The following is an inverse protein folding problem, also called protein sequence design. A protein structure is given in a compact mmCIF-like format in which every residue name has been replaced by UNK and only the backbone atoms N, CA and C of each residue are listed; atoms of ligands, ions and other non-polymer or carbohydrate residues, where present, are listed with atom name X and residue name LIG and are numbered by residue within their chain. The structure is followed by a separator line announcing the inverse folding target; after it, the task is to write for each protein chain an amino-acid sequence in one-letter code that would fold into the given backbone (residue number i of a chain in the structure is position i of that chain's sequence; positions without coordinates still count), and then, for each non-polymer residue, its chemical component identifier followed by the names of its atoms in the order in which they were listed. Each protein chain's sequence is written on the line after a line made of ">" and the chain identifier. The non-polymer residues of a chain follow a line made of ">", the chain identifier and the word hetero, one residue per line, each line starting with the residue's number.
data_IF_131517832342
#
_entry.id   IF_131517832342
#
_cell.length_a   1.000
_cell.length_b   1.000
_cell.length_c   1.000
_cell.angle_alpha   90.00
_cell.angle_beta   90.00
_cell.angle_gamma   90.00
#
_symmetry.space_group_name_H-M   'P 1'
#
loop_
_entity.id
_entity.type
_entity.pdbx_description
1 polymer ?
#
# COMPACT_ATOMS: atom_id res chain seq x y z
N UNK A 1 3.69 -23.76 24.24
CA UNK A 1 4.80 -23.09 23.19
C UNK A 1 3.80 -21.47 22.75
N UNK A 2 5.07 -21.04 22.78
CA UNK A 2 4.33 -19.32 22.15
C UNK A 2 4.69 -18.43 21.07
N UNK A 3 3.31 -17.65 20.52
CA UNK A 3 3.58 -17.84 18.57
C UNK A 3 3.11 -16.85 18.71
N UNK A 4 3.67 -15.87 17.43
CA UNK A 4 3.40 -14.78 16.99
C UNK A 4 2.57 -14.82 15.80
N UNK A 5 1.98 -14.03 15.51
CA UNK A 5 1.33 -13.77 14.31
C UNK A 5 1.15 -12.47 13.25
N UNK A 6 1.91 -12.83 11.80
CA UNK A 6 1.83 -11.85 11.13
C UNK A 6 0.59 -11.47 10.35
N UNK A 7 -0.17 -10.58 10.11
CA UNK A 7 -1.13 -10.42 9.27
C UNK A 7 -0.57 -9.72 7.80
N UNK A 8 -1.27 -9.95 6.60
CA UNK A 8 -1.16 -8.34 5.71
C UNK A 8 -2.13 -8.71 4.77
N UNK A 9 -3.49 -7.55 5.15
CA UNK A 9 -4.35 -7.22 4.04
C UNK A 9 -3.73 -6.43 2.72
N UNK A 10 -3.49 -7.35 1.76
CA UNK A 10 -3.91 -6.78 0.58
C UNK A 10 -5.37 -6.45 -0.37
N UNK A 11 -4.94 -5.63 -1.20
CA UNK A 11 -5.97 -5.63 -1.86
C UNK A 11 -6.97 -6.40 -2.39
N UNK A 12 -6.66 -7.62 -2.59
CA UNK A 12 -7.21 -9.00 -3.08
C UNK A 12 -7.10 -10.09 -1.74
N UNK A 13 -6.08 -10.53 -1.22
CA UNK A 13 -6.42 -11.41 -0.50
C UNK A 13 -5.85 -10.99 0.78
N UNK A 14 -5.81 -11.42 2.04
CA UNK A 14 -6.01 -11.20 3.61
C UNK A 14 -4.73 -12.37 3.83
N UNK A 15 -3.75 -12.63 4.45
CA UNK A 15 -2.80 -13.46 4.43
C UNK A 15 -2.52 -13.24 5.81
N UNK A 16 -1.81 -14.80 6.55
CA UNK A 16 -1.85 -14.62 7.98
C UNK A 16 -0.47 -15.94 8.05
N UNK A 17 0.39 -14.87 8.99
CA UNK A 17 1.76 -16.48 8.86
C UNK A 17 1.93 -16.59 10.53
N UNK A 18 1.71 -17.90 10.88
CA UNK A 18 2.20 -18.29 12.30
C UNK A 18 3.73 -18.43 12.75
N UNK A 19 4.24 -18.02 13.56
CA UNK A 19 5.46 -18.30 13.87
C UNK A 19 6.05 -18.83 15.42
N UNK A 20 7.01 -19.92 15.78
CA UNK A 20 7.00 -20.22 16.65
C UNK A 20 8.25 -19.06 17.51
N UNK A 21 7.53 -18.49 18.76
CA UNK A 21 8.41 -17.73 18.67
C UNK A 21 10.09 -17.61 19.50
N UNK A 22 10.23 -18.65 19.91
CA UNK A 22 11.43 -19.48 20.70
C UNK A 22 12.36 -19.64 19.46
N UNK A 23 11.87 -20.27 18.34
CA UNK A 23 12.67 -20.82 16.94
C UNK A 23 12.58 -20.20 15.87
N UNK A 24 11.57 -18.96 16.00
CA UNK A 24 11.56 -18.25 14.54
C UNK A 24 10.75 -19.38 13.41
N UNK A 25 10.66 -20.28 13.44
CA UNK A 25 10.27 -20.96 12.22
C UNK A 25 8.75 -20.60 12.00
N UNK A 26 8.63 -20.65 10.84
CA UNK A 26 7.11 -20.50 9.85
C UNK A 26 6.35 -22.02 10.66
N UNK A 27 5.35 -21.88 11.39
CA UNK A 27 4.43 -23.25 11.75
C UNK A 27 3.42 -23.09 10.54
N UNK A 28 2.57 -22.31 10.08
CA UNK A 28 1.81 -22.14 9.48
C UNK A 28 1.21 -20.62 8.53
N UNK A 29 0.67 -21.07 7.33
CA UNK A 29 0.56 -19.96 6.37
C UNK A 29 -1.32 -20.08 6.40
N UNK A 30 -1.63 -18.96 6.23
CA UNK A 30 -3.25 -19.09 6.06
C UNK A 30 -3.43 -17.93 4.99
N UNK A 31 -4.16 -17.90 4.01
CA UNK A 31 -4.90 -16.85 2.64
C UNK A 31 -6.58 -17.10 3.00
N UNK A 32 -7.43 -15.74 2.53
CA UNK A 32 -8.44 -15.85 2.46
C UNK A 32 -8.63 -14.87 1.67
N UNK A 33 -9.30 -14.58 0.87
CA UNK A 33 -10.28 -13.44 0.40
C UNK A 33 -9.99 -12.05 0.93
N UNK A 34 -10.00 -11.01 0.75
CA UNK A 34 -9.97 -9.83 1.20
C UNK A 34 -11.55 -9.12 1.21
N UNK A 35 -11.97 -9.00 2.20
CA UNK A 35 -13.34 -8.64 2.37
C UNK A 35 -14.19 -7.24 2.55
N UNK A 36 -13.88 -6.61 1.07
CA UNK A 36 -14.06 -5.24 1.06
C UNK A 36 -15.70 -4.73 1.20
N UNK A 37 -16.23 -5.50 1.06
CA UNK A 37 -18.20 -5.50 0.79
C UNK A 37 -18.90 -5.82 2.44
N UNK A 38 -17.95 -6.85 3.09
CA UNK A 38 -18.77 -6.86 4.25
C UNK A 38 -18.95 -5.88 5.14
N UNK A 39 -20.13 -5.64 5.98
CA UNK A 39 -20.24 -4.66 6.85
C UNK A 39 -19.05 -4.38 7.77
N UNK A 40 -18.37 -5.47 8.29
CA UNK A 40 -17.36 -5.11 9.11
C UNK A 40 -15.98 -4.85 8.50
N UNK A 41 -16.09 -4.79 6.76
CA UNK A 41 -14.83 -4.65 6.00
C UNK A 41 -13.62 -5.39 6.06
N UNK A 42 -12.60 -5.01 5.86
CA UNK A 42 -11.38 -5.67 6.29
C UNK A 42 -11.29 -6.67 7.22
N UNK A 43 -11.89 -5.83 8.30
CA UNK A 43 -11.44 -6.33 9.60
C UNK A 43 -12.61 -7.86 9.56
N UNK A 44 -13.44 -8.02 8.99
CA UNK A 44 -14.18 -9.44 8.50
C UNK A 44 -12.75 -10.44 8.17
N UNK A 45 -12.04 -10.14 7.13
CA UNK A 45 -10.83 -10.91 6.41
C UNK A 45 -9.78 -11.36 7.65
N UNK A 46 -9.92 -10.24 8.53
CA UNK A 46 -8.25 -10.87 9.65
C UNK A 46 -9.29 -11.96 10.88
N UNK A 47 -10.33 -11.25 11.24
CA UNK A 47 -11.40 -12.55 11.93
C UNK A 47 -10.79 -13.98 11.49
N UNK A 48 -11.48 -13.67 10.18
CA UNK A 48 -11.60 -15.11 9.37
C UNK A 48 -9.97 -15.97 9.92
N UNK A 49 -9.02 -15.14 8.48
CA UNK A 49 -7.58 -15.24 8.95
C UNK A 49 -6.83 -15.74 10.15
N UNK A 50 -7.16 -15.06 11.50
CA UNK A 50 -6.74 -14.94 12.80
C UNK A 50 -7.50 -17.16 13.59
N UNK A 51 -9.56 -16.85 12.86
CA UNK A 51 -9.51 -17.78 13.66
C UNK A 51 -8.60 -19.53 13.23
N UNK A 52 -9.19 -19.02 11.46
CA UNK A 52 -8.57 -20.34 10.61
C UNK A 52 -6.90 -20.91 10.71
N UNK A 53 -6.25 -19.80 11.22
CA UNK A 53 -4.84 -20.11 11.46
C UNK A 53 -4.61 -20.71 12.78
N UNK A 54 -5.35 -20.69 13.58
CA UNK A 54 -5.28 -21.05 15.23
C UNK A 54 -6.17 -22.61 15.40
N UNK A 55 -6.90 -22.95 14.44
CA UNK A 55 -7.47 -23.92 14.31
C UNK A 55 -6.86 -25.22 13.57
N UNK A 56 -6.25 -24.46 12.70
CA UNK A 56 -5.44 -25.39 11.32
C UNK A 56 -4.02 -25.88 12.24
N UNK A 57 -3.89 -25.08 13.32
CA UNK A 57 -2.29 -25.27 13.89
C UNK A 57 -2.53 -25.62 15.59
N UNK A 58 -4.11 -26.02 16.03
CA UNK A 58 -4.20 -26.32 17.56
C UNK A 58 -3.59 -25.54 18.05
N UNK A 59 -3.84 -23.54 17.79
CA UNK A 59 -2.91 -23.10 19.07
C UNK A 59 -4.36 -22.13 19.49
N UNK A 60 -4.11 -22.09 20.94
CA UNK A 60 -5.31 -21.47 21.67
C UNK A 60 -4.80 -19.72 21.75
N UNK A 61 -5.40 -19.10 21.82
CA UNK A 61 -5.53 -17.96 21.97
C UNK A 61 -4.64 -17.44 22.87
N UNK A 62 -4.55 -17.53 24.18
CA UNK A 62 -3.66 -17.47 25.29
C UNK A 62 -2.32 -17.50 25.14
N UNK A 63 -1.68 -18.74 23.70
CA UNK A 63 -0.49 -18.74 23.11
C UNK A 63 0.08 -17.84 22.30
N UNK A 64 -0.94 -17.19 21.74
CA UNK A 64 -0.43 -15.49 20.72
C UNK A 64 0.16 -14.53 21.91
N UNK A 65 1.74 -14.70 21.50
CA UNK A 65 2.18 -13.27 22.06
C UNK A 65 2.37 -11.77 21.69
N UNK A 66 1.70 -12.13 20.27
CA UNK A 66 2.07 -11.15 19.22
C UNK A 66 1.00 -10.96 18.23
N UNK A 67 0.60 -10.23 17.67
CA UNK A 67 0.31 -10.03 16.53
C UNK A 67 0.73 -8.87 15.61
N UNK A 68 1.06 -8.95 14.42
CA UNK A 68 1.62 -7.62 13.97
C UNK A 68 0.63 -7.42 12.73
N UNK A 69 -0.03 -6.38 11.87
CA UNK A 69 -0.99 -6.36 10.67
C UNK A 69 -0.03 -5.00 10.14
N UNK A 70 -0.18 -5.70 8.52
CA UNK A 70 0.27 -4.39 7.48
C UNK A 70 -0.80 -4.24 7.09
N UNK A 71 -1.46 -3.13 5.92
CA UNK A 71 -2.36 -2.52 5.69
C UNK A 71 -2.24 -1.84 4.68
N UNK A 72 -2.85 -1.41 3.54
CA UNK A 72 -2.76 -0.92 2.29
C UNK A 72 -3.92 0.20 2.86
N UNK A 73 -4.51 0.16 4.03
CA UNK A 73 -5.58 1.24 3.71
C UNK A 73 -5.73 2.68 3.90
N UNK A 74 -4.60 3.06 4.43
CA UNK A 74 -3.73 4.54 4.31
C UNK A 74 -3.21 4.96 3.31
N UNK A 75 -2.86 4.05 1.96
CA UNK A 75 -2.61 4.05 0.93
C UNK A 75 -3.33 4.64 0.14
N UNK A 76 -4.79 3.60 0.16
CA UNK A 76 -5.72 3.48 -0.62
C UNK A 76 -6.56 4.80 -0.71
N UNK A 77 -6.51 5.05 0.85
CA UNK A 77 -7.40 6.54 0.97
C UNK A 77 -6.95 7.66 0.14
N UNK A 78 -5.39 7.53 0.00
CA UNK A 78 -4.88 8.73 -0.31
C UNK A 78 -4.73 8.81 -2.19
N UNK A 79 -4.87 7.25 -2.90
CA UNK A 79 -4.54 7.15 -4.22
C UNK A 79 -6.62 7.46 -4.53
N UNK A 80 -7.27 6.75 -4.05
CA UNK A 80 -8.53 7.33 -4.32
C UNK A 80 -9.19 8.49 -4.39
N UNK A 81 -8.53 9.35 -2.98
CA UNK A 81 -8.49 10.64 -2.58
C UNK A 81 -10.37 10.27 -1.58
N UNK A 82 -10.20 9.24 -0.67
CA UNK A 82 -11.07 9.18 0.02
C UNK A 82 -10.46 9.60 1.52
N UNK A 83 -10.43 11.06 1.16
CA UNK A 83 -9.57 11.92 2.22
C UNK A 83 -10.83 13.33 2.80
N UNK A 84 -10.59 13.44 4.07
CA UNK A 84 -11.68 14.85 4.32
C UNK A 84 -10.88 16.06 4.06
N UNK A 85 -11.55 16.70 4.30
CA UNK A 85 -11.34 18.73 4.50
C UNK A 85 -9.96 18.89 5.48
N UNK A 86 -8.99 19.33 5.61
CA UNK A 86 -8.38 19.64 6.54
C UNK A 86 -8.37 21.69 6.87
N UNK A 87 -9.19 21.51 8.17
CA UNK A 87 -8.19 22.93 8.60
C UNK A 87 -6.76 23.34 9.44
N UNK A 88 -6.10 24.24 8.79
CA UNK A 88 -5.12 24.86 9.47
C UNK A 88 -4.76 25.95 10.33
N UNK A 89 -4.51 25.60 11.50
CA UNK A 89 -4.51 26.73 12.40
C UNK A 89 -3.08 27.22 12.36
N UNK A 90 -2.95 28.13 11.89
CA UNK A 90 -1.55 28.87 12.16
C UNK A 90 -0.93 29.25 13.28
N UNK A 91 -0.06 29.78 13.77
CA UNK A 91 0.17 30.36 15.03
C UNK A 91 1.54 30.92 14.83
N UNK A 92 1.42 32.24 15.50
CA UNK A 92 2.95 32.81 15.28
C UNK A 92 2.49 34.46 15.73
N UNK A 93 3.46 35.32 15.54
CA UNK A 93 3.46 36.54 16.14
C UNK A 93 4.52 37.43 15.50
N UNK A 94 4.07 38.77 15.13
CA UNK A 94 4.57 39.56 14.20
C UNK A 94 4.98 38.88 12.70
N UNK A 95 6.25 39.69 12.47
CA UNK A 95 6.78 38.93 11.18
C UNK A 95 6.97 37.44 10.56
N UNK A 96 7.50 37.36 11.73
CA UNK A 96 7.52 35.82 11.66
C UNK A 96 6.21 35.06 11.65
N UNK A 97 5.16 35.41 12.35
CA UNK A 97 3.68 35.27 12.12
C UNK A 97 3.05 35.17 10.63
N UNK A 98 3.58 36.66 10.11
CA UNK A 98 3.09 36.56 8.35
C UNK A 98 4.01 35.68 7.65
N UNK A 99 5.25 35.36 8.38
CA UNK A 99 5.71 34.57 7.10
C UNK A 99 5.30 32.95 7.24
N UNK A 100 4.62 32.51 8.69
CA UNK A 100 4.46 31.30 8.92
C UNK A 100 3.07 30.82 8.32
N UNK A 101 2.32 32.18 8.50
CA UNK A 101 0.94 32.41 7.59
C UNK A 101 1.29 31.90 5.98
N UNK A 102 1.50 31.91 5.27
CA UNK A 102 2.29 32.12 4.02
C UNK A 102 2.79 30.57 3.76
N UNK A 103 3.89 30.20 4.72
CA UNK A 103 4.15 28.57 4.57
C UNK A 103 3.56 27.58 4.53
N UNK A 104 1.67 27.99 5.56
CA UNK A 104 1.02 26.84 5.42
C UNK A 104 -0.39 27.27 4.80
N UNK A 105 -0.48 28.44 4.46
CA UNK A 105 -1.58 28.24 3.11
C UNK A 105 -0.90 27.81 2.06
N UNK A 106 -1.97 26.44 1.81
CA UNK A 106 -1.79 25.36 1.12
C UNK A 106 -3.21 24.76 -0.22
N UNK A 107 -3.97 25.51 0.25
CA UNK A 107 -5.43 25.24 -0.81
C UNK A 107 -5.21 23.92 -1.18
N UNK A 108 -5.11 23.76 -2.25
CA UNK A 108 -5.57 21.96 -2.62
C UNK A 108 -4.02 21.42 -2.89
N UNK A 109 -4.01 20.64 -2.19
CA UNK A 109 -2.93 19.59 -2.21
C UNK A 109 -2.79 18.04 -2.96
N UNK A 110 -2.58 18.29 -4.61
CA UNK A 110 -2.29 16.87 -4.98
C UNK A 110 -1.83 15.48 -4.54
N UNK A 111 -2.82 14.83 -4.94
CA UNK A 111 -2.79 13.76 -4.18
C UNK A 111 -1.99 12.48 -5.72
N UNK A 112 -2.81 12.84 -6.50
CA UNK A 112 -2.71 11.64 -7.45
C UNK A 112 -2.52 12.80 -8.84
N UNK A 113 -2.25 12.74 -10.07
CA UNK A 113 -2.84 13.52 -10.99
C UNK A 113 -4.40 14.10 -11.21
N UNK A 114 -5.51 13.45 -10.34
CA UNK A 114 -6.93 13.57 -10.79
C UNK A 114 -7.45 13.80 -9.37
N UNK A 115 -6.84 13.69 -8.15
CA UNK A 115 -7.37 13.42 -6.59
C UNK A 115 -6.52 15.02 -6.12
N UNK A 116 -7.15 15.09 -5.16
CA UNK A 116 -6.60 16.40 -4.84
C UNK A 116 -7.03 16.04 -3.01
N UNK A 117 -6.49 17.10 -2.18
CA UNK A 117 -6.40 17.14 -0.45
C UNK A 117 -7.20 18.47 -0.61
N UNK A 118 -8.27 19.03 0.16
CA UNK A 118 -8.42 20.39 0.22
C UNK A 118 -8.18 21.06 1.36
N UNK A 119 -7.50 22.41 1.55
CA UNK A 119 -7.17 22.80 2.98
C UNK A 119 -7.39 23.85 3.25
N UNK A 120 -8.10 24.39 4.17
CA UNK A 120 -8.49 26.17 4.86
C UNK A 120 -7.59 26.51 6.01
N UNK A 121 -7.39 27.63 5.62
CA UNK A 121 -6.19 28.55 6.92
C UNK A 121 -6.72 29.37 7.76
N UNK A 122 -6.48 29.51 9.13
CA UNK A 122 -6.76 30.53 9.67
C UNK A 122 -5.61 31.01 10.59
N UNK A 123 -5.91 31.87 11.18
CA UNK A 123 -4.21 32.32 11.15
C UNK A 123 -5.06 33.08 13.01
N UNK A 124 -3.94 32.42 14.20
CA UNK A 124 -4.24 33.12 15.56
C UNK A 124 -2.74 33.79 15.87
N UNK A 125 -2.65 35.09 16.43
CA UNK A 125 -1.47 35.29 17.18
C UNK A 125 -1.31 34.61 18.44
N UNK A 126 -0.13 34.40 18.40
CA UNK A 126 0.43 33.90 19.66
C UNK A 126 0.93 34.81 20.62
N UNK A 127 1.11 34.66 21.84
CA UNK A 127 1.22 35.52 23.12
C UNK A 127 0.23 36.79 23.12
N UNK A 128 -0.95 36.14 23.10
CA UNK A 128 -2.21 37.62 23.36
C UNK A 128 -2.83 37.02 24.53
N UNK A 129 -3.79 37.95 25.54
CA UNK A 129 -4.62 37.82 26.46
C UNK A 129 -5.56 36.94 26.13
N UNK A 130 -5.69 36.57 25.05
CA UNK A 130 -6.85 36.14 24.10
C UNK A 130 -6.73 35.45 22.99
N UNK A 131 -5.38 34.23 23.29
CA UNK A 131 -4.80 33.00 22.82
C UNK A 131 -5.86 32.16 22.50
N UNK A 132 -6.34 31.45 23.82
CA UNK A 132 -7.22 30.25 24.49
C UNK A 132 -8.56 31.07 23.48
N UNK A 133 -9.26 32.33 23.44
CA UNK A 133 -10.30 32.06 23.15
C UNK A 133 -10.08 32.30 21.18
N UNK A 134 -9.27 33.19 20.79
CA UNK A 134 -9.47 33.17 19.09
C UNK A 134 -8.73 31.76 18.72
N UNK A 135 -8.42 30.88 19.31
CA UNK A 135 -8.29 29.48 19.36
C UNK A 135 -9.45 28.89 19.29
N UNK A 136 -10.36 28.93 20.04
CA UNK A 136 -11.14 28.20 19.88
C UNK A 136 -12.35 28.77 19.02
N UNK A 137 -12.59 30.42 18.89
CA UNK A 137 -13.52 30.85 17.90
C UNK A 137 -13.14 30.73 16.42
N UNK A 138 -11.43 29.97 15.93
CA UNK A 138 -11.11 29.82 14.60
C UNK A 138 -11.39 28.23 14.78
N UNK A 139 -11.09 27.46 15.50
CA UNK A 139 -11.91 26.10 15.54
C UNK A 139 -12.70 26.24 14.95
N UNK A 140 -13.60 26.74 15.82
CA UNK A 140 -15.23 26.79 15.89
C UNK A 140 -15.59 27.16 14.02
N UNK A 141 -14.87 27.90 13.53
CA UNK A 141 -15.44 28.90 12.11
C UNK A 141 -14.42 27.33 11.29
N UNK A 142 -13.56 26.98 11.64
CA UNK A 142 -12.84 25.63 10.71
C UNK A 142 -13.81 24.69 10.41
N UNK A 143 -14.72 23.97 11.61
CA UNK A 143 -15.48 23.05 11.52
C UNK A 143 -16.67 23.74 11.39
N UNK A 144 -16.94 24.91 10.93
CA UNK A 144 -18.42 25.63 9.81
C UNK A 144 -18.26 25.38 9.02
N UNK A 145 -16.96 25.62 8.57
CA UNK A 145 -16.59 25.60 7.04
C UNK A 145 -16.32 23.93 6.28
N UNK A 146 -16.75 23.12 7.07
CA UNK A 146 -16.27 21.55 6.95
C UNK A 146 -15.46 20.80 6.81
N UNK A 147 -14.13 21.90 7.46
CA UNK A 147 -13.72 20.53 8.30
C UNK A 147 -13.69 19.67 9.05
N UNK A 148 -13.24 18.53 8.70
CA UNK A 148 -13.22 17.36 9.46
C UNK A 148 -12.05 17.08 10.54
N UNK A 149 -11.13 17.67 10.29
CA UNK A 149 -9.65 17.64 10.86
C UNK A 149 -8.58 18.80 10.91
N UNK A 150 -8.55 18.86 11.76
CA UNK A 150 -7.88 20.27 12.20
C UNK A 150 -5.89 20.23 12.86
N UNK A 151 -4.94 20.92 11.53
CA UNK A 151 -3.66 20.67 12.29
C UNK A 151 -3.25 22.02 12.78
N UNK A 152 -2.78 21.80 13.84
CA UNK A 152 -1.93 23.01 14.93
C UNK A 152 -0.46 23.04 13.92
N UNK A 153 -0.04 24.39 13.67
CA UNK A 153 1.19 24.78 12.81
C UNK A 153 1.52 25.94 13.34
N UNK A 154 2.70 25.75 14.13
CA UNK A 154 3.54 26.67 14.65
C UNK A 154 5.63 26.95 14.08
N UNK A 155 5.86 27.68 13.57
CA UNK A 155 7.53 27.96 12.93
C UNK A 155 8.16 26.97 14.47
N UNK A 156 8.49 27.18 15.71
CA UNK A 156 9.08 26.69 16.49
C UNK A 156 8.40 25.69 17.35
N UNK A 157 7.17 25.06 16.71
CA UNK A 157 6.78 24.23 17.96
C UNK A 157 7.64 23.07 18.49
N UNK A 158 8.66 22.65 17.78
CA UNK A 158 9.85 21.55 18.02
C UNK A 158 10.34 22.04 19.20
N UNK A 159 10.90 23.11 19.58
CA UNK A 159 11.26 23.47 20.49
C UNK A 159 10.34 23.18 21.88
N UNK A 160 9.12 24.13 21.36
CA UNK A 160 7.97 24.93 22.23
C UNK A 160 6.65 24.61 21.66
N UNK A 161 5.97 23.65 22.09
CA UNK A 161 4.74 23.04 21.38
C UNK A 161 4.13 23.50 22.11
N UNK A 162 3.85 24.56 23.27
CA UNK A 162 2.60 24.49 23.90
C UNK A 162 1.21 25.08 23.26
N UNK A 163 2.14 26.32 22.44
CA UNK A 163 0.57 26.93 21.46
C UNK A 163 -0.06 25.67 20.62
N UNK A 164 1.01 24.87 19.95
CA UNK A 164 0.25 23.77 19.12
C UNK A 164 -0.55 22.42 20.22
N UNK A 165 -0.07 22.69 21.52
CA UNK A 165 -1.16 21.41 21.91
C UNK A 165 -2.09 22.31 22.86
N UNK A 166 -2.21 23.59 22.73
CA UNK A 166 -3.47 23.90 23.11
C UNK A 166 -5.03 23.97 22.39
N UNK A 167 -4.46 24.18 20.69
CA UNK A 167 -5.11 23.91 19.89
C UNK A 167 -5.59 22.37 19.80
N UNK A 168 -4.63 21.44 19.97
CA UNK A 168 -5.11 20.06 19.90
C UNK A 168 -6.37 19.72 21.16
N UNK A 169 -5.77 20.08 22.05
CA UNK A 169 -6.22 20.46 23.50
C UNK A 169 -8.00 20.75 23.12
N UNK A 170 -8.25 22.04 22.80
CA UNK A 170 -9.23 22.48 22.33
C UNK A 170 -10.04 21.53 21.18
N UNK A 171 -9.35 21.21 20.03
CA UNK A 171 -9.90 20.73 18.98
C UNK A 171 -10.64 19.28 20.08
N UNK A 172 -10.07 18.58 20.86
CA UNK A 172 -10.26 17.30 21.54
C UNK A 172 -11.93 18.00 22.24
N UNK A 173 -11.90 19.28 23.00
CA UNK A 173 -13.00 19.65 23.30
C UNK A 173 -14.20 19.77 22.47
N UNK A 174 -14.21 19.80 21.28
CA UNK A 174 -15.08 20.27 20.51
C UNK A 174 -15.10 18.54 19.52
N UNK A 175 -14.79 17.53 19.92
CA UNK A 175 -14.65 16.34 19.18
C UNK A 175 -14.19 16.19 17.68
N UNK A 176 -13.04 17.24 17.56
CA UNK A 176 -12.87 17.12 16.04
C UNK A 176 -11.71 16.50 16.35
N UNK A 177 -10.90 15.42 15.00
CA UNK A 177 -9.63 15.13 15.27
C UNK A 177 -9.16 16.13 14.73
N UNK A 178 -7.47 15.79 15.15
CA UNK A 178 -6.66 17.28 15.30
C UNK A 178 -5.56 16.37 15.07
N UNK A 179 -3.92 16.89 15.16
CA UNK A 179 -2.55 16.90 14.70
C UNK A 179 -2.16 18.14 14.97
N UNK A 180 -0.41 17.63 15.55
CA UNK A 180 0.10 18.78 15.80
C UNK A 180 1.09 18.38 14.74
N UNK A 181 2.15 19.80 14.66
CA UNK A 181 2.91 19.65 13.48
C UNK A 181 4.21 19.02 14.23
N UNK A 182 4.58 19.16 15.53
CA UNK A 182 5.82 19.11 16.00
C UNK A 182 5.29 17.75 16.62
N UNK A 183 4.15 17.33 16.63
CA UNK A 183 3.93 15.35 16.92
C UNK A 183 4.00 15.24 15.84
N UNK A 184 4.80 14.92 14.10
CA UNK A 184 4.72 14.52 12.85
C UNK A 184 6.22 14.38 13.10
N UNK A 185 6.54 15.31 12.95
CA UNK A 185 7.94 15.60 13.02
C UNK A 185 8.62 16.68 14.00
N UNK A 186 10.10 16.17 14.30
CA UNK A 186 10.66 17.22 15.14
C UNK A 186 12.15 17.55 14.40
N UNK A 187 11.91 17.91 13.05
CA UNK A 187 12.21 18.58 11.63
C UNK A 187 11.95 20.10 11.79
N UNK A 188 12.63 20.87 11.44
CA UNK A 188 12.44 22.31 11.51
C UNK A 188 11.78 22.88 9.75
N UNK A 189 11.46 23.45 9.47
CA UNK A 189 11.17 23.43 7.79
C UNK A 189 9.59 23.42 8.17
N UNK A 190 8.76 24.60 8.82
CA UNK A 190 7.04 24.72 9.35
C UNK A 190 6.22 23.97 7.98
N UNK A 191 7.04 24.21 6.39
CA UNK A 191 5.61 23.96 5.20
C UNK A 191 5.70 22.31 4.93
N UNK A 192 6.90 21.86 4.93
CA UNK A 192 7.21 20.71 4.97
C UNK A 192 6.36 19.69 6.06
N UNK A 193 6.57 20.13 7.16
CA UNK A 193 5.97 19.73 7.69
C UNK A 193 4.69 19.77 8.46
N UNK A 194 4.03 20.94 8.11
CA UNK A 194 2.59 21.11 7.57
C UNK A 194 2.25 20.45 7.15
N UNK A 195 2.82 20.22 5.48
CA UNK A 195 2.14 19.68 4.50
C UNK A 195 1.71 17.95 5.10
N UNK A 196 3.23 17.18 5.84
CA UNK A 196 3.21 16.09 6.17
C UNK A 196 1.70 15.85 6.90
N UNK A 197 1.61 16.83 8.45
CA UNK A 197 0.46 16.73 9.27
C UNK A 197 -1.00 17.35 8.44
N UNK A 198 -0.70 17.95 7.19
CA UNK A 198 -2.28 17.77 6.75
C UNK A 198 -2.62 16.49 5.98
N UNK A 199 -1.39 15.85 5.56
CA UNK A 199 -2.11 14.32 4.85
C UNK A 199 -2.55 13.53 6.03
N UNK A 200 -1.56 13.53 6.89
CA UNK A 200 -1.88 12.85 8.19
C UNK A 200 -3.22 12.85 9.47
N UNK A 201 -3.73 14.51 8.83
CA UNK A 201 -4.84 14.64 9.49
C UNK A 201 -6.21 14.38 8.38
N UNK A 202 -5.91 14.24 7.00
CA UNK A 202 -6.92 14.06 6.00
C UNK A 202 -7.26 12.47 5.97
N UNK A 203 -6.45 11.49 6.23
CA UNK A 203 -7.26 10.08 6.23
C UNK A 203 -7.49 9.92 8.23
N UNK A 204 -7.13 10.67 9.05
CA UNK A 204 -7.19 10.29 10.65
C UNK A 204 -8.26 9.87 10.64
N UNK A 205 -9.92 10.02 10.35
CA UNK A 205 -11.22 9.89 10.51
C UNK A 205 -11.27 8.58 9.98
N UNK A 206 -11.26 8.04 8.58
CA UNK A 206 -11.07 6.69 8.15
C UNK A 206 -9.88 5.58 8.71
N UNK A 207 -8.92 5.96 9.29
CA UNK A 207 -8.52 5.32 9.85
C UNK A 207 -8.47 5.19 11.19
N UNK A 208 -8.84 5.97 11.96
CA UNK A 208 -9.69 5.74 13.50
C UNK A 208 -10.66 4.97 13.32
N UNK A 209 -11.46 4.62 12.46
CA UNK A 209 -12.75 3.41 12.38
C UNK A 209 -11.99 2.31 11.98
N UNK A 210 -11.20 1.97 10.97
CA UNK A 210 -10.53 0.55 10.40
C UNK A 210 -9.60 0.19 11.76
N UNK A 211 -9.34 0.95 12.61
CA UNK A 211 -8.18 0.80 13.58
C UNK A 211 -9.29 0.32 14.85
N UNK A 212 -10.16 0.74 15.25
CA UNK A 212 -10.63 0.09 16.49
C UNK A 212 -11.51 -1.20 15.67
N UNK A 213 -12.30 -1.09 14.29
CA UNK A 213 -13.07 -2.29 13.83
C UNK A 213 -11.92 -3.48 13.90
N UNK A 214 -10.80 -3.07 13.71
CA UNK A 214 -9.47 -4.68 13.55
C UNK A 214 -9.37 -4.61 14.95
N UNK A 215 -9.36 -3.93 15.85
CA UNK A 215 -9.02 -4.15 17.33
C UNK A 215 -10.03 -4.64 18.13
N UNK A 216 -11.19 -4.23 17.35
CA UNK A 216 -12.63 -5.09 18.30
C UNK A 216 -12.52 -6.44 17.53
N UNK A 217 -12.13 -6.76 16.30
CA UNK A 217 -12.32 -8.08 15.70
C UNK A 217 -10.69 -9.44 16.19
N UNK A 218 -10.18 -8.77 17.00
CA UNK A 218 -9.04 -9.33 17.71
C UNK A 218 -9.14 -9.43 18.93
N UNK A 219 -10.19 -9.03 19.49
CA UNK A 219 -10.72 -8.90 20.89
C UNK A 219 -11.76 -9.86 20.84
N UNK A 220 -12.76 -9.94 19.61
CA UNK A 220 -13.91 -11.53 19.40
C UNK A 220 -12.76 -12.44 19.16
N UNK A 221 -12.13 -12.62 18.63
CA UNK A 221 -10.94 -13.84 18.41
C UNK A 221 -10.48 -14.43 19.91
N UNK A 222 -10.88 -13.50 21.22
CA UNK A 222 -10.30 -13.93 21.82
C UNK A 222 -8.95 -13.66 22.41
N UNK A 223 -8.48 -13.12 21.68
CA UNK A 223 -6.77 -12.98 21.55
C UNK A 223 -6.74 -11.39 22.59
N UNK A 224 -5.90 -11.08 23.86
CA UNK A 224 -6.08 -10.49 24.75
C UNK A 224 -4.54 -9.58 24.53
N UNK A 225 -3.24 -10.41 23.38
CA UNK A 225 -2.30 -9.59 23.15
C UNK A 225 -3.06 -8.30 21.91
N UNK A 226 -2.30 -7.59 22.49
CA UNK A 226 -2.12 -5.76 22.25
C UNK A 226 -1.83 -6.43 20.36
N UNK A 227 -2.84 -5.53 19.57
CA UNK A 227 -2.28 -5.63 18.29
C UNK A 227 -1.29 -4.99 17.87
N UNK A 228 -0.31 -4.89 17.26
CA UNK A 228 0.89 -3.98 16.57
C UNK A 228 0.15 -3.67 14.62
N UNK A 229 0.66 -2.66 14.75
CA UNK A 229 0.37 -2.16 13.41
C UNK A 229 1.81 -1.71 12.31
N UNK A 230 2.12 -2.40 11.40
CA UNK A 230 3.40 -1.90 10.71
C UNK A 230 3.45 -0.66 9.96
N UNK A 231 4.86 0.09 10.18
CA UNK A 231 5.04 1.30 9.78
C UNK A 231 5.55 0.58 8.43
N UNK A 232 5.93 2.13 7.72
CA UNK A 232 6.42 2.16 6.11
C UNK A 232 8.27 2.46 6.47
N UNK A 233 8.60 2.94 7.98
CA UNK A 233 10.18 2.37 8.24
C UNK A 233 10.23 0.73 8.09
N UNK A 234 9.82 -0.32 8.56
CA UNK A 234 9.74 -1.32 9.08
C UNK A 234 9.33 -1.44 9.99
N UNK A 235 9.70 -0.75 10.87
CA UNK A 235 9.04 -1.07 12.54
C UNK A 235 7.68 -0.89 12.93
N UNK A 236 7.43 -0.92 14.02
CA UNK A 236 5.85 -1.76 14.21
C UNK A 236 5.55 -0.38 15.50
N UNK A 237 3.90 -0.04 15.28
CA UNK A 237 3.30 0.89 16.65
C UNK A 237 2.23 0.34 17.00
N UNK A 238 1.82 0.88 18.09
CA UNK A 238 0.40 0.68 19.26
C UNK A 238 -0.32 0.81 17.96
N UNK A 239 -2.21 0.53 18.10
CA UNK A 239 -3.06 1.16 18.05
C UNK A 239 -3.17 2.43 18.11
N UNK A 240 -3.06 2.95 19.33
CA UNK A 240 -2.94 4.56 19.96
C UNK A 240 -1.76 5.51 19.41
N UNK A 241 -0.64 4.55 19.04
CA UNK A 241 -0.35 5.78 17.70
C UNK A 241 -0.99 5.30 16.57
N UNK A 242 -1.21 4.35 15.89
CA UNK A 242 -2.09 4.45 14.50
C UNK A 242 -3.15 5.76 14.81
N UNK A 243 -4.04 6.14 15.80
CA UNK A 243 -4.81 6.77 15.78
C UNK A 243 -4.93 7.98 15.98
N UNK A 244 -3.27 8.66 16.28
CA UNK A 244 -2.20 9.75 16.16
C UNK A 244 -1.77 10.14 14.72
N UNK A 245 -1.13 9.18 14.31
CA UNK A 245 -0.45 9.30 13.16
C UNK A 245 -0.57 8.26 12.24
N UNK A 246 -1.42 8.28 11.59
CA UNK A 246 -2.18 6.87 10.81
C UNK A 246 -0.97 7.39 9.26
N UNK A 247 -0.55 8.08 9.30
CA UNK A 247 0.23 8.05 7.87
C UNK A 247 1.79 7.84 7.88
N UNK A 248 1.96 7.08 8.92
CA UNK A 248 2.96 6.40 9.54
C UNK A 248 3.01 4.52 8.79
N UNK A 249 1.84 4.28 8.45
CA UNK A 249 1.37 2.90 7.80
C UNK A 249 1.16 2.88 6.68
N UNK A 250 1.32 4.30 5.57
CA UNK A 250 1.47 4.29 4.41
C UNK A 250 2.68 3.41 3.89
N UNK A 251 2.43 2.67 2.94
CA UNK A 251 3.81 1.68 1.94
C UNK A 251 3.81 0.72 3.17
N UNK A 252 3.25 0.75 4.32
CA UNK A 252 3.56 -0.68 5.36
C UNK A 252 4.02 -1.88 4.61
N UNK A 253 2.98 -2.39 3.77
CA UNK A 253 2.81 -3.86 3.03
C UNK A 253 3.91 -4.23 2.59
N UNK A 254 4.52 -3.04 1.56
CA UNK A 254 5.89 -3.19 0.76
C UNK A 254 6.96 -3.27 2.14
N UNK A 255 6.62 -2.44 2.76
CA UNK A 255 7.99 -2.33 4.17
C UNK A 255 8.25 -3.60 5.00
N UNK A 256 7.01 -4.43 5.14
CA UNK A 256 6.83 -5.92 5.74
C UNK A 256 7.23 -6.64 5.24
N UNK A 257 7.32 -6.72 4.09
CA UNK A 257 7.67 -7.49 3.09
C UNK A 257 8.92 -7.63 3.01
N UNK A 258 10.14 -6.33 2.55
CA UNK A 258 11.29 -6.55 3.13
C UNK A 258 12.17 -6.44 4.37
N UNK A 259 11.01 -5.96 5.33
CA UNK A 259 11.73 -6.08 6.78
C UNK A 259 11.54 -7.75 7.11
N UNK A 260 10.59 -8.76 6.46
CA UNK A 260 10.39 -10.16 6.92
C UNK A 260 11.65 -10.95 6.10
N UNK A 261 12.06 -10.47 4.67
CA UNK A 261 12.92 -10.84 3.85
C UNK A 261 14.39 -10.87 4.50
N UNK A 262 14.77 -9.85 5.28
CA UNK A 262 16.21 -9.88 5.68
C UNK A 262 16.24 -10.27 7.19
N UNK A 263 14.66 -10.23 8.17
CA UNK A 263 14.97 -11.22 8.46
C UNK A 263 15.09 -13.01 9.05
N UNK A 264 14.08 -13.34 7.91
CA UNK A 264 13.75 -14.73 7.43
C UNK A 264 15.71 -14.88 6.40
N UNK A 265 15.78 -14.61 5.51
CA UNK A 265 16.63 -15.24 4.45
C UNK A 265 18.12 -14.43 5.09
N UNK A 266 18.12 -13.72 6.34
CA UNK A 266 19.88 -12.83 6.64
C UNK A 266 20.94 -12.29 5.79
N UNK A 267 20.17 -11.40 4.43
CA UNK A 267 20.58 -10.99 3.55
C UNK A 267 21.38 -9.70 4.06
N UNK A 268 22.96 -10.07 4.06
CA UNK A 268 23.51 -8.82 3.65
C UNK A 268 23.34 -8.10 2.57
N UNK A 269 23.44 -8.46 1.79
CA UNK A 269 23.63 -7.17 0.28
C UNK A 269 22.43 -7.97 -0.62
N UNK A 270 21.72 -7.44 -1.60
CA UNK A 270 20.99 -7.66 -2.62
C UNK A 270 19.83 -7.04 -2.75
N UNK A 271 19.07 -7.54 -3.90
CA UNK A 271 17.39 -6.58 -4.19
C UNK A 271 16.20 -7.72 -3.34
N UNK A 272 15.47 -7.09 -3.02
CA UNK A 272 14.36 -7.54 -2.80
C UNK A 272 13.44 -7.89 -3.91
N UNK A 273 12.43 -8.79 -4.35
CA UNK A 273 11.71 -8.41 -5.12
C UNK A 273 10.23 -9.06 -4.65
N UNK A 274 9.33 -8.68 -4.58
CA UNK A 274 7.95 -8.86 -3.71
C UNK A 274 6.76 -9.00 -5.15
N UNK A 275 6.77 -10.08 -6.18
CA UNK A 275 5.25 -10.24 -7.19
C UNK A 275 4.36 -10.44 -6.63
N UNK A 276 3.46 -9.49 -6.73
CA UNK A 276 1.99 -9.10 -6.26
C UNK A 276 1.05 -9.67 -7.65
N UNK A 277 -0.13 -9.64 -7.49
CA UNK A 277 -1.33 -9.77 -8.67
C UNK A 277 -1.06 -8.81 -9.72
N UNK A 278 -1.02 -7.38 -9.46
CA UNK A 278 -0.91 -5.90 -9.83
C UNK A 278 0.34 -5.51 -9.85
N UNK A 279 0.94 -5.58 -9.19
CA UNK A 279 2.62 -4.89 -9.36
C UNK A 279 3.81 -5.85 -8.35
N UNK A 280 4.54 -5.22 -8.79
CA UNK A 280 6.12 -5.55 -8.05
C UNK A 280 6.63 -4.31 -7.34
N UNK A 281 7.15 -5.24 -6.53
CA UNK A 281 7.51 -4.15 -4.96
C UNK A 281 9.16 -4.35 -5.29
N UNK A 282 10.40 -3.24 -5.39
CA UNK A 282 11.38 -3.47 -5.75
C UNK A 282 11.87 -2.77 -4.41
N UNK A 283 13.00 -3.60 -3.52
CA UNK A 283 13.63 -2.74 -2.73
C UNK A 283 15.27 -3.30 -2.56
N UNK A 284 16.35 -2.58 -2.06
CA UNK A 284 17.78 -2.63 -2.31
C UNK A 284 18.02 -3.03 -0.65
N UNK A 285 18.52 -3.82 -0.21
CA UNK A 285 19.33 -4.21 1.23
C UNK A 285 20.98 -4.07 0.68
N UNK A 286 21.35 -3.02 1.56
CA UNK A 286 22.93 -2.98 1.60
C UNK A 286 23.30 -3.13 3.35
N UNK A 287 24.53 -3.86 3.37
CA UNK A 287 25.02 -4.26 4.41
C UNK A 287 23.95 -4.07 5.79
N UNK A 288 23.10 -5.22 5.27
CA UNK A 288 22.41 -6.00 6.03
C UNK A 288 20.82 -4.71 6.66
N UNK A 289 20.71 -3.60 5.78
CA UNK A 289 20.34 -2.47 5.73
C UNK A 289 18.84 -2.33 4.51
N UNK A 290 17.90 -1.51 4.84
CA UNK A 290 17.16 -1.18 3.89
C UNK A 290 17.38 0.18 3.95
N UNK A 291 17.74 0.63 2.12
CA UNK A 291 17.76 1.90 2.18
C UNK A 291 16.25 2.57 2.53
N UNK A 292 17.04 3.73 3.33
CA UNK A 292 15.48 4.63 3.79
C UNK A 292 15.39 6.01 2.60
N UNK A 293 13.89 6.75 2.92
CA UNK A 293 13.73 7.96 1.98
C UNK A 293 12.61 8.49 2.49
N UNK A 294 12.71 10.20 2.63
CA UNK A 294 11.61 10.81 2.60
C UNK A 294 10.64 10.20 1.28
N UNK A 295 9.75 9.69 2.56
CA UNK A 295 8.17 9.59 1.26
C UNK A 295 7.22 10.76 0.56
N UNK A 296 7.23 10.19 -0.70
CA UNK A 296 6.44 11.58 -1.58
C UNK A 296 5.27 10.96 -1.63
N UNK A 297 4.25 12.02 -1.49
CA UNK A 297 2.61 11.94 -1.46
C UNK A 297 2.50 13.29 -2.45
N UNK A 298 1.83 12.71 -3.75
CA UNK A 298 1.45 13.42 -5.17
C UNK A 298 2.56 14.21 -5.56
N UNK A 299 3.77 13.61 -5.76
CA UNK A 299 4.95 14.21 -6.23
C UNK A 299 5.55 15.54 -5.37
N UNK A 300 5.19 15.39 -3.74
CA UNK A 300 5.47 16.68 -2.63
C UNK A 300 5.47 15.57 -1.74
N UNK A 301 6.99 16.28 -1.21
CA UNK A 301 7.90 15.74 -0.52
C UNK A 301 7.22 15.94 1.47
N UNK A 302 7.43 14.92 1.87
CA UNK A 302 6.95 14.46 3.17
C UNK A 302 8.49 14.64 4.48
N UNK A 303 8.01 14.66 5.80
CA UNK A 303 8.73 14.33 6.83
C UNK A 303 8.65 13.02 6.96
N UNK A 304 7.73 12.06 6.12
CA UNK A 304 8.12 10.68 6.80
C UNK A 304 8.94 10.20 6.23
N UNK A 305 9.62 9.55 6.76
CA UNK A 305 11.22 8.01 6.57
C UNK A 305 10.62 7.11 6.64
N UNK A 306 10.42 6.55 5.12
CA UNK A 306 9.89 5.18 4.67
C UNK A 306 11.05 4.18 4.07
N UNK A 307 11.29 3.01 4.15
CA UNK A 307 11.72 2.13 3.23
C UNK A 307 11.96 2.64 1.82
N UNK A 308 13.47 2.47 1.62
CA UNK A 308 12.94 3.07 -0.40
C UNK A 308 12.93 2.06 -0.75
N UNK A 309 11.45 1.68 -0.88
CA UNK A 309 10.55 0.83 -2.04
C UNK A 309 10.33 1.18 -3.52
N UNK A 310 10.57 0.61 -3.89
CA UNK A 310 10.14 1.26 -5.64
C UNK A 310 8.71 0.60 -6.46
N UNK A 311 7.35 0.61 -6.66
CA UNK A 311 6.29 -0.43 -7.15
C UNK A 311 6.29 0.01 -8.48
N UNK A 312 6.51 -1.30 -9.43
CA UNK A 312 6.12 -1.56 -10.57
C UNK A 312 5.03 -1.98 -11.02
N UNK A 313 4.52 -1.19 -12.13
CA UNK A 313 2.54 -1.92 -12.10
C UNK A 313 2.81 -2.99 -13.32
N UNK A 314 3.64 -4.41 -12.79
CA UNK A 314 4.15 -5.45 -13.48
C UNK A 314 3.84 -6.70 -11.99
N UNK A 315 3.08 -7.19 -12.33
CA UNK A 315 2.90 -8.52 -11.34
C UNK A 315 1.84 -9.45 -12.62
N UNK A 316 1.40 -10.53 -11.11
CA UNK A 316 1.20 -11.60 -11.77
C UNK A 316 -0.23 -11.46 -12.65
N UNK A 317 -1.40 -10.73 -12.29
CA UNK A 317 -2.43 -10.47 -13.00
C UNK A 317 -2.13 -9.55 -14.37
N UNK A 318 -0.84 -8.60 -14.79
CA UNK A 318 -0.64 -7.84 -15.64
C UNK A 318 -1.12 -8.59 -17.06
N UNK A 319 -1.63 -7.54 -17.80
CA UNK A 319 -2.50 -7.90 -19.49
C UNK A 319 -1.20 -7.76 -20.60
N UNK A 320 -1.30 -8.16 -21.64
CA UNK A 320 -0.56 -7.90 -22.48
C UNK A 320 -1.10 -6.91 -23.42
N UNK A 321 -0.19 -5.93 -23.81
CA UNK A 321 -0.28 -5.07 -24.83
C UNK A 321 0.04 -5.34 -26.05
N UNK A 322 -1.17 -5.19 -26.45
CA UNK A 322 -1.01 -5.38 -28.34
C UNK A 322 -1.14 -4.36 -29.08
N UNK A 323 -0.56 -4.26 -30.41
CA UNK A 323 -0.83 -3.31 -31.42
C UNK A 323 -0.38 -4.52 -33.07
N UNK A 324 -1.36 -3.60 -33.81
CA UNK A 324 -1.96 -4.15 -34.76
C UNK A 324 -2.05 -6.51 -34.68
N UNK A 325 -2.15 -6.76 -33.68
CA UNK A 325 -2.42 -8.10 -33.10
C UNK A 325 -1.38 -8.72 -32.48
N UNK A 326 -0.28 -7.98 -32.48
CA UNK A 326 1.07 -8.52 -32.17
C UNK A 326 0.97 -7.86 -30.37
N UNK A 327 1.63 -8.51 -29.50
CA UNK A 327 2.21 -8.65 -28.50
C UNK A 327 3.15 -7.30 -28.63
N UNK A 328 3.19 -6.38 -27.74
CA UNK A 328 4.74 -5.26 -27.43
C UNK A 328 4.83 -5.36 -26.34
N UNK A 329 4.13 -5.07 -25.26
CA UNK A 329 4.01 -4.83 -24.28
C UNK A 329 3.19 -5.34 -22.64
N UNK A 330 3.85 -5.14 -21.74
CA UNK A 330 3.60 -6.22 -20.60
C UNK A 330 2.38 -4.72 -19.49
N UNK A 331 1.72 -4.92 -18.93
CA UNK A 331 1.11 -4.35 -17.80
C UNK A 331 0.87 -2.41 -18.27
N UNK A 332 0.70 -1.70 -17.40
CA UNK A 332 0.57 -1.27 -16.37
C UNK A 332 -0.75 -2.14 -15.73
N UNK A 333 -1.71 -2.33 -16.53
CA UNK A 333 -3.30 -2.67 -16.48
C UNK A 333 -3.11 -4.16 -16.03
N UNK A 334 -3.98 -5.05 -14.60
CA UNK A 334 -4.67 -6.25 -14.40
C UNK A 334 -5.27 -6.59 -15.02
N UNK A 335 -5.99 -7.73 -15.26
CA UNK A 335 -7.28 -8.09 -15.26
C UNK A 335 -7.78 -7.80 -14.12
N UNK A 336 -7.98 -8.08 -12.86
CA UNK A 336 -8.69 -6.80 -12.05
C UNK A 336 -9.16 -5.88 -12.45
N UNK A 337 -8.26 -5.07 -12.82
CA UNK A 337 -8.82 -3.58 -13.36
C UNK A 337 -9.32 -3.57 -14.34
N UNK A 338 -9.12 -3.96 -14.96
CA UNK A 338 -9.78 -4.11 -16.39
C UNK A 338 -11.53 -5.05 -15.92
N UNK A 339 -11.51 -5.66 -15.12
CA UNK A 339 -13.10 -6.19 -15.37
C UNK A 339 -12.91 -7.07 -15.54
N UNK A 340 -11.98 -8.28 -15.52
CA UNK A 340 -12.13 -9.73 -16.74
C UNK A 340 -11.70 -10.63 -15.93
N UNK A 341 -12.07 -11.94 -16.07
CA UNK A 341 -11.20 -12.91 -15.00
C UNK A 341 -10.03 -13.26 -16.04
N UNK A 342 -9.47 -14.49 -15.61
CA UNK A 342 -7.92 -14.71 -15.19
C UNK A 342 -8.42 -16.35 -16.32
N UNK A 343 -7.62 -16.43 -17.43
CA UNK A 343 -7.71 -17.50 -18.18
C UNK A 343 -7.00 -18.78 -17.58
N UNK A 344 -6.00 -18.25 -16.77
CA UNK A 344 -5.31 -19.64 -16.19
C UNK A 344 -5.88 -20.25 -14.93
N UNK A 345 -6.85 -19.29 -14.52
CA UNK A 345 -7.77 -20.16 -13.02
C UNK A 345 -9.46 -20.46 -13.27
N UNK A 346 -9.27 -20.79 -14.64
CA UNK A 346 -10.69 -20.83 -15.28
C UNK A 346 -10.94 -22.46 -15.76
N UNK A 347 -11.80 -22.71 -16.15
CA UNK A 347 -12.34 -24.18 -16.82
C UNK A 347 -11.53 -23.98 -17.80
N UNK A 348 -11.37 -25.29 -18.75
CA UNK A 348 -11.24 -25.57 -20.31
C UNK A 348 -12.31 -25.69 -20.78
N UNK A 349 -13.39 -26.02 -20.30
CA UNK A 349 -14.65 -25.86 -21.00
C UNK A 349 -15.34 -24.67 -21.02
N UNK A 350 -14.77 -23.76 -20.39
CA UNK A 350 -15.04 -22.20 -20.50
C UNK A 350 -14.55 -21.33 -21.63
N UNK A 351 -13.35 -22.75 -22.20
CA UNK A 351 -12.74 -21.69 -23.58
C UNK A 351 -12.82 -22.28 -24.84
N UNK A 352 -14.69 -22.00 -24.86
CA UNK A 352 -14.89 -22.45 -26.11
C UNK A 352 -14.87 -21.53 -27.51
N UNK A 353 -14.13 -21.48 -28.26
CA UNK A 353 -14.30 -20.72 -29.64
C UNK A 353 -13.50 -19.51 -29.33
N UNK A 354 -12.20 -19.37 -28.91
CA UNK A 354 -11.63 -18.09 -28.00
C UNK A 354 -11.58 -17.43 -28.90
N UNK A 355 -11.55 -15.66 -29.39
CA UNK A 355 -11.68 -14.86 -30.15
C UNK A 355 -10.64 -13.67 -29.28
N UNK A 356 -9.65 -13.42 -29.66
CA UNK A 356 -8.60 -12.33 -29.54
C UNK A 356 -9.39 -11.35 -29.76
N UNK A 357 -9.86 -10.23 -28.81
CA UNK A 357 -10.04 -9.19 -28.42
C UNK A 357 -9.29 -7.83 -28.37
N UNK A 358 -9.73 -6.27 -28.06
CA UNK A 358 -8.73 -5.76 -27.35
C UNK A 358 -10.03 -4.81 -26.80
N UNK A 359 -9.17 -4.89 -25.23
CA UNK A 359 -9.90 -3.62 -24.48
C UNK A 359 -8.98 -2.56 -24.18
N UNK A 360 -9.76 -1.18 -23.69
CA UNK A 360 -8.70 -0.01 -23.11
C UNK A 360 -9.10 0.33 -21.18
N UNK A 361 -8.77 -0.31 -20.73
CA UNK A 361 -9.39 -0.33 -19.00
C UNK A 361 -9.85 1.33 -18.91
N UNK A 362 -9.08 2.19 -19.10
CA UNK A 362 -8.95 3.84 -19.34
C UNK A 362 -8.87 4.40 -20.58
N UNK A 363 -9.34 5.44 -20.84
CA UNK A 363 -9.33 6.50 -22.02
C UNK A 363 -8.15 6.71 -22.46
N UNK A 364 -6.89 6.79 -21.71
CA UNK A 364 -5.61 7.37 -22.42
C UNK A 364 -4.87 5.87 -21.97
N UNK A 365 -5.36 4.60 -22.03
CA UNK A 365 -5.07 3.12 -21.99
C UNK A 365 -4.37 2.54 -23.10
N UNK A 366 -2.93 2.20 -23.84
CA UNK A 366 -2.87 1.04 -24.49
C UNK A 366 -4.22 0.22 -24.88
N UNK A 367 -3.95 -0.78 -26.12
CA UNK A 367 -4.82 -1.22 -26.25
C UNK A 367 -4.10 -2.86 -25.37
N UNK A 368 -5.23 -3.72 -24.48
CA UNK A 368 -4.91 -5.15 -23.68
C UNK A 368 -5.45 -5.75 -24.28
N UNK A 369 -4.64 -7.41 -25.03
CA UNK A 369 -5.55 -8.71 -25.03
C UNK A 369 -6.48 -9.03 -24.21
N UNK A 370 -7.26 -9.50 -24.86
CA UNK A 370 -8.31 -10.52 -24.00
C UNK A 370 -8.85 -11.31 -25.13
N UNK A 371 -9.63 -12.62 -24.50
CA UNK A 371 -10.33 -13.16 -25.62
C UNK A 371 -11.90 -13.78 -25.09
N UNK A 372 -12.57 -13.45 -26.05
CA UNK A 372 -13.58 -13.67 -25.78
C UNK A 372 -14.75 -15.09 -26.23
N UNK A 373 -15.05 -15.97 -25.58
CA UNK A 373 -15.50 -17.03 -25.75
C UNK A 373 -17.16 -17.28 -26.31
N UNK A 374 -17.29 -18.37 -27.25
CA UNK A 374 -18.47 -18.54 -27.69
C UNK A 374 -19.54 -18.81 -26.70
N UNK A 375 -19.26 -18.74 -25.46
CA UNK A 375 -20.53 -18.82 -24.68
C UNK A 375 -20.82 -17.20 -24.10
N UNK A 376 -19.61 -16.41 -24.17
CA UNK A 376 -19.60 -15.10 -23.78
C UNK A 376 -19.07 -14.33 -23.21
N UNK A 377 -18.52 -15.16 -22.27
CA UNK A 377 -17.39 -14.92 -20.95
C UNK A 377 -16.09 -14.78 -22.16
N UNK A 378 -15.42 -13.50 -20.80
CA UNK A 378 -14.26 -13.00 -21.28
C UNK A 378 -13.25 -12.81 -20.21
N UNK A 379 -11.98 -13.17 -21.18
CA UNK A 379 -10.69 -13.57 -20.37
C UNK A 379 -9.50 -13.05 -20.05
N UNK A 380 -8.96 -11.99 -19.56
CA UNK A 380 -7.79 -11.61 -20.00
C UNK A 380 -6.55 -12.68 -20.15
N UNK A 381 -5.29 -12.37 -21.04
CA UNK A 381 -3.98 -12.61 -21.04
C UNK A 381 -3.63 -12.44 -19.61
N UNK A 382 -2.75 -13.30 -19.00
CA UNK A 382 -2.05 -12.72 -18.10
C UNK A 382 -0.86 -13.47 -17.88
N UNK A 383 -0.23 -12.52 -16.92
CA UNK A 383 1.60 -13.20 -16.67
C UNK A 383 1.53 -14.38 -15.95
N UNK A 384 0.56 -14.19 -15.19
CA UNK A 384 0.29 -15.74 -14.49
C UNK A 384 -0.10 -16.89 -16.01
N UNK A 385 -0.77 -16.53 -16.66
CA UNK A 385 -1.26 -17.86 -17.20
C UNK A 385 0.18 -18.09 -18.73
N UNK A 386 0.69 -17.03 -18.80
CA UNK A 386 2.35 -16.88 -19.54
C UNK A 386 3.29 -18.02 -18.85
N UNK A 387 2.78 -17.65 -17.22
CA UNK A 387 3.79 -18.39 -16.51
C UNK A 387 3.82 -19.95 -16.46
N UNK A 388 2.37 -20.30 -16.06
CA UNK A 388 1.58 -21.69 -16.34
C UNK A 388 2.51 -22.30 -17.21
N UNK A 389 1.89 -21.89 -19.05
CA UNK A 389 2.39 -22.39 -20.07
C UNK A 389 3.68 -22.24 -19.80
N UNK A 390 4.50 -21.33 -19.78
CA UNK A 390 5.98 -21.47 -20.16
C UNK A 390 6.64 -23.13 -19.17
N UNK A 391 5.73 -23.32 -17.78
CA UNK A 391 6.28 -24.88 -17.37
C UNK A 391 7.08 -24.03 -16.09
N UNK A 392 6.71 -22.63 -15.43
CA UNK A 392 7.53 -22.15 -14.15
C UNK A 392 6.82 -22.47 -13.32
N UNK A 393 5.86 -23.05 -12.95
CA UNK A 393 4.69 -23.01 -11.56
C UNK A 393 4.52 -23.94 -11.66
N UNK A 394 5.51 -24.68 -10.61
CA UNK A 394 5.36 -26.17 -10.03
C UNK A 394 3.69 -26.47 -9.85
N UNK A 395 3.57 -27.56 -9.67
CA UNK A 395 2.10 -28.27 -9.14
C UNK A 395 1.92 -28.42 -7.99
N UNK A 396 3.12 -27.95 -6.99
CA UNK A 396 2.32 -27.39 -5.55
C UNK A 396 1.96 -25.98 -5.45
N UNK A 397 2.29 -25.27 -6.43
CA UNK A 397 2.55 -23.76 -5.83
C UNK A 397 1.20 -23.19 -5.82
N UNK A 398 1.14 -22.19 -5.07
CA UNK A 398 -0.41 -21.41 -4.66
C UNK A 398 -1.11 -20.69 -6.27
N UNK A 399 0.01 -20.69 -7.04
CA UNK A 399 0.25 -19.62 -8.14
C UNK A 399 -0.33 -21.04 -9.22
N UNK A 400 -0.56 -22.22 -9.03
CA UNK A 400 -0.35 -22.93 -10.25
C UNK A 400 -2.20 -23.30 -10.78
N UNK A 401 -2.39 -22.55 -11.69
CA UNK A 401 -3.55 -22.82 -12.44
C UNK A 401 -3.90 -23.72 -13.48
N UNK A 402 -5.11 -23.68 -14.35
CA UNK A 402 -4.72 -24.90 -15.24
C UNK A 402 -4.74 -24.40 -16.76
N UNK A 403 -3.45 -25.36 -17.28
CA UNK A 403 -2.65 -24.65 -18.43
C UNK A 403 -3.04 -25.23 -19.37
N UNK A 404 -4.40 -26.04 -19.73
CA UNK A 404 -4.94 -26.27 -20.46
C UNK A 404 -5.74 -24.66 -20.90
N UNK A 405 -6.51 -24.04 -20.14
CA UNK A 405 -7.86 -23.46 -20.00
C UNK A 405 -6.96 -22.19 -20.54
N UNK A 406 -5.60 -21.98 -19.81
CA UNK A 406 -4.27 -21.04 -20.15
C UNK A 406 -3.84 -21.48 -22.03
N UNK A 407 -3.45 -22.45 -22.08
CA UNK A 407 -3.14 -22.39 -23.27
C UNK A 407 -4.67 -22.53 -24.39
N UNK A 408 -5.13 -22.43 -24.68
CA UNK A 408 -6.93 -22.29 -25.41
C UNK A 408 -6.94 -20.82 -25.54
N UNK A 409 -6.99 -19.93 -23.71
CA UNK A 409 -7.03 -18.85 -24.10
C UNK A 409 -5.64 -18.56 -24.94
N UNK A 410 -4.56 -18.33 -25.05
CA UNK A 410 -3.48 -17.66 -25.29
C UNK A 410 -3.76 -18.43 -26.85
N UNK A 411 -4.07 -19.41 -27.53
CA UNK A 411 -4.10 -19.32 -29.11
C UNK A 411 -4.29 -18.46 -30.21
N UNK A 412 -5.74 -17.51 -30.16
CA UNK A 412 -5.62 -16.91 -30.78
C UNK A 412 -4.66 -16.09 -30.95
N UNK A 413 -4.05 -14.89 -29.93
CA UNK A 413 -3.00 -14.54 -29.88
C UNK A 413 -1.18 -15.26 -30.53
N UNK A 414 -1.32 -16.26 -29.92
CA UNK A 414 -0.11 -17.09 -30.95
C UNK A 414 -0.24 -17.04 -32.00
N UNK A 415 -1.86 -17.57 -32.56
CA UNK A 415 -1.89 -17.26 -34.11
C UNK A 415 -1.34 -16.39 -35.17
N UNK A 416 -1.95 -15.28 -34.42
CA UNK A 416 -2.05 -13.77 -34.89
C UNK A 416 -0.26 -13.19 -34.71
N UNK A 417 0.21 -13.85 -33.92
CA UNK A 417 2.44 -13.49 -33.76
C UNK A 417 2.83 -14.43 -34.81
N UNK A 418 2.10 -15.68 -35.39
CA UNK A 418 3.00 -16.17 -35.94
C UNK A 418 3.60 -17.46 -35.31
N UNK A 419 3.46 -17.95 -34.31
CA UNK A 419 4.48 -18.57 -33.64
C UNK A 419 3.58 -19.31 -32.49
N UNK A 420 4.29 -20.27 -31.79
CA UNK A 420 3.82 -21.31 -30.81
C UNK A 420 2.94 -20.70 -29.59
N UNK A 421 2.27 -20.57 -28.80
CA UNK A 421 1.88 -20.63 -27.50
C UNK A 421 2.25 -20.71 -26.53
N UNK A 422 3.39 -21.36 -26.46
CA UNK A 422 5.02 -21.41 -25.46
C UNK A 422 6.04 -20.05 -25.80
N UNK A 423 5.96 -19.77 -27.31
CA UNK A 423 7.05 -18.72 -27.72
C UNK A 423 6.15 -17.22 -27.32
N UNK A 424 4.81 -17.56 -27.57
CA UNK A 424 4.21 -15.76 -27.20
C UNK A 424 3.92 -15.99 -25.54
N UNK A 425 3.67 -16.70 -24.67
CA UNK A 425 4.15 -16.91 -22.77
C UNK A 425 5.61 -16.49 -22.45
N UNK A 426 6.86 -17.53 -23.14
CA UNK A 426 8.01 -16.60 -23.04
C UNK A 426 8.28 -15.25 -23.52
N UNK A 427 8.09 -15.01 -25.09
CA UNK A 427 7.83 -13.01 -24.90
C UNK A 427 7.50 -12.45 -24.41
N UNK A 428 5.85 -12.67 -23.27
CA UNK A 428 5.50 -12.01 -22.72
C UNK A 428 6.21 -11.87 -21.36
N UNK A 429 6.82 -13.11 -20.54
CA UNK A 429 7.53 -13.13 -19.38
C UNK A 429 9.13 -12.17 -19.65
N UNK A 430 9.49 -12.50 -21.21
CA UNK A 430 11.08 -11.35 -21.19
C UNK A 430 10.68 -9.99 -21.40
N UNK A 431 9.51 -9.81 -22.20
CA UNK A 431 8.92 -8.02 -22.09
C UNK A 431 8.35 -7.79 -20.59
N UNK A 432 8.22 -8.73 -19.43
CA UNK A 432 7.73 -8.02 -18.22
C UNK A 432 9.14 -7.88 -17.69
N UNK A 433 10.22 -8.92 -18.20
CA UNK A 433 11.05 -8.75 -17.24
C UNK A 433 12.13 -7.31 -17.80
N UNK A 434 11.94 -7.03 -19.05
CA UNK A 434 12.48 -6.01 -19.63
C UNK A 434 12.33 -4.54 -18.68
N UNK A 435 10.86 -4.29 -18.56
CA UNK A 435 10.08 -3.05 -18.17
C UNK A 435 10.21 -3.39 -16.75
N UNK A 436 10.89 -4.29 -15.97
CA UNK A 436 11.62 -4.44 -14.87
C UNK A 436 13.09 -4.18 -14.63
N UNK A 437 13.81 -4.45 -15.47
CA UNK A 437 15.03 -4.03 -15.59
C UNK A 437 15.18 -2.67 -16.00
N UNK A 438 14.25 -2.36 -16.74
CA UNK A 438 14.69 -0.50 -17.17
C UNK A 438 14.39 0.06 -15.54
N UNK A 439 13.88 -0.23 -14.41
CA UNK A 439 14.10 0.32 -13.24
C UNK A 439 15.12 -0.15 -12.37
N UNK A 440 15.95 -1.22 -12.69
CA UNK A 440 17.05 -1.51 -11.98
C UNK A 440 18.40 -0.76 -12.13
N UNK A 441 18.38 -0.03 -13.91
CA UNK A 441 19.24 1.33 -14.37
C UNK A 441 19.11 2.25 -13.07
N UNK A 442 18.00 2.51 -12.64
CA UNK A 442 17.93 3.50 -11.90
C UNK A 442 18.47 3.68 -10.75
N UNK A 443 18.57 2.04 -9.95
CA UNK A 443 19.12 1.48 -8.78
C UNK A 443 20.53 1.81 -9.02
N UNK A 444 21.18 1.18 -10.24
CA UNK A 444 22.48 0.62 -9.85
C UNK A 444 23.28 2.34 -10.52
N UNK A 445 22.38 3.03 -10.64
CA UNK A 445 23.41 4.24 -10.57
C UNK A 445 23.97 4.75 -8.97
N UNK A 446 23.08 4.09 -8.08
CA UNK A 446 23.44 3.71 -6.09
C UNK A 446 23.71 2.71 -5.58
N UNK A 447 24.07 2.17 -6.26
CA UNK A 447 24.23 0.42 -5.74
C UNK A 447 24.99 -0.69 -7.13
N UNK A 448 26.36 -0.76 -6.40
CA UNK A 448 27.22 -1.69 -6.70
C UNK A 448 26.32 -3.44 -7.68
N UNK A 449 25.27 -3.41 -8.18
CA UNK A 449 24.48 -4.66 -8.13
C UNK A 449 24.76 -5.37 -9.84
N UNK A 450 25.00 -4.48 -10.67
CA UNK A 450 25.02 -5.61 -12.45
C UNK A 450 26.46 -6.59 -11.95
N UNK A 451 27.14 -7.28 -10.92
CA UNK A 451 28.14 -7.95 -10.87
C UNK A 451 27.60 -9.03 -10.44
N UNK A 452 26.72 -9.42 -9.69
CA UNK A 452 25.68 -10.45 -9.04
C UNK A 452 25.09 -11.22 -9.70
N UNK A 453 24.01 -10.69 -10.63
CA UNK A 453 23.52 -10.90 -11.90
C UNK A 453 24.51 -11.63 -13.12
N UNK A 454 25.22 -11.10 -13.30
CA UNK A 454 26.03 -11.68 -14.53
C UNK A 454 26.32 -13.30 -13.64
N UNK A 455 26.01 -13.92 -12.46
CA UNK A 455 27.00 -15.32 -12.18
C UNK A 455 25.46 -15.64 -11.86
N UNK A 456 24.43 -15.80 -12.67
CA UNK A 456 23.55 -16.81 -12.37
C UNK A 456 22.88 -17.00 -11.69
N UNK A 457 22.88 -16.28 -10.22
CA UNK A 457 21.80 -16.52 -9.44
C UNK A 457 20.27 -15.92 -8.90
N UNK A 458 19.48 -16.40 -10.55
CA UNK A 458 18.23 -16.27 -10.44
C UNK A 458 17.66 -17.02 -10.54
N UNK A 459 17.34 -18.08 -9.73
CA UNK A 459 16.31 -18.97 -9.63
C UNK A 459 14.64 -18.61 -9.09
N UNK A 460 14.28 -18.22 -9.81
CA UNK A 460 12.67 -17.76 -10.07
C UNK A 460 11.99 -18.85 -8.65
#
# INVERSE_FOLDING_TARGET
>A
MKYRIGIDVGGTFTDAALINNDTYELVNTVKVPTTHTAKEGVAAGIIQVLVKIMEESDVKAEDVIFISHGTTQATNALLEGDVVKVGILTIGKGIQGAKSKNDTTMGKIALTETKYLESENRYVESETEHFGKDVRDAVTDLIKNDCKAIVAAEAFSVDNPICENEVVKECGSQDIASTATNEISKLYGLKVRTRTAVINASIMPKMLEAANMTEESIKKAGIKTPLMVMRCDGGVMTVEEVRKRPILTILSGPAAGVAGALMYEKLTNGIFLEVGGTSTDISCIKDGKVMVKYAEVGGHKTYLTSLDVRTVGIGGGSMMQISQGKLVDVGPRSAHIAGLDYEVYSNPEDMESPKLCSIRPKENDPEYAYVQCGNGKKFALSLAGAANIAGYVEERDYARGNVKAAKLAWEPLAQSMGCTVEEAAIKALVLSYLGLRGQEKLFSQRCFLLKLMKKGCLQF
#
